data_IF_435469862897
#
_entry.id   IF_435469862897
#
_cell.length_a   1.000
_cell.length_b   1.000
_cell.length_c   1.000
_cell.angle_alpha   90.00
_cell.angle_beta   90.00
_cell.angle_gamma   90.00
#
_symmetry.space_group_name_H-M   'P 1'
#
loop_
_entity.id
_entity.type
_entity.pdbx_description
1 polymer ?
#
# COMPACT_ATOMS: atom_id res chain seq x y z
N UNK A 1 3.30 -8.92 15.50
CA UNK A 1 2.33 -8.56 14.20
C UNK A 1 1.86 -10.15 14.02
N UNK A 2 0.50 -10.31 13.61
CA UNK A 2 0.44 -11.71 13.47
C UNK A 2 -0.23 -11.63 11.90
N UNK A 3 -0.47 -12.44 11.18
CA UNK A 3 -0.90 -12.60 9.76
C UNK A 3 -1.87 -11.60 9.13
N UNK A 4 -3.02 -11.33 10.32
CA UNK A 4 -3.48 -10.53 10.32
C UNK A 4 -3.97 -8.96 9.86
N UNK A 5 -3.25 -8.42 10.81
CA UNK A 5 -2.17 -7.27 10.78
C UNK A 5 -1.49 -7.21 9.77
N UNK A 6 -0.75 -8.17 9.57
CA UNK A 6 0.13 -7.89 7.92
C UNK A 6 -0.73 -7.81 6.69
N UNK A 7 -2.00 -8.73 6.38
CA UNK A 7 -2.75 -8.35 5.47
C UNK A 7 -3.67 -7.76 5.60
N UNK A 8 -4.10 -6.75 6.96
CA UNK A 8 -4.49 -5.33 7.09
C UNK A 8 -3.72 -4.55 6.91
N UNK A 9 -2.38 -4.39 7.04
CA UNK A 9 -2.05 -2.90 6.92
C UNK A 9 -1.23 -2.86 5.42
N UNK A 10 -1.18 -4.09 4.60
CA UNK A 10 -0.92 -4.70 3.11
C UNK A 10 -1.99 -4.03 2.06
N UNK A 11 -3.12 -3.89 2.52
CA UNK A 11 -4.26 -3.02 1.72
C UNK A 11 -4.54 -1.91 2.06
N UNK A 12 -4.14 -1.69 3.55
CA UNK A 12 -4.69 0.23 3.47
C UNK A 12 -3.62 1.03 4.10
N UNK A 13 -2.12 0.74 3.60
CA UNK A 13 -1.33 1.61 3.54
C UNK A 13 -0.11 1.34 2.59
N UNK A 14 0.49 2.26 1.64
CA UNK A 14 1.60 2.02 1.24
C UNK A 14 2.81 2.31 1.69
N UNK A 15 4.13 1.71 1.34
CA UNK A 15 5.74 2.33 2.00
C UNK A 15 6.14 4.12 1.65
N UNK A 16 6.50 4.29 2.46
CA UNK A 16 6.65 5.65 2.28
C UNK A 16 7.60 6.11 0.81
N UNK A 17 8.28 5.46 0.69
CA UNK A 17 9.18 5.73 -1.35
C UNK A 17 7.97 5.76 -1.97
N UNK A 18 7.03 4.85 -1.76
CA UNK A 18 5.88 5.16 -3.01
C UNK A 18 5.24 6.03 -2.81
N UNK A 19 4.53 6.01 -1.83
CA UNK A 19 4.24 7.70 -1.97
C UNK A 19 4.56 8.77 -1.73
N UNK A 20 6.40 8.48 -1.39
CA UNK A 20 6.90 9.83 -2.09
C UNK A 20 7.11 9.94 -3.28
N UNK A 21 7.31 9.06 -4.06
CA UNK A 21 7.40 8.49 -5.52
C UNK A 21 5.80 8.94 -6.48
N UNK A 22 5.05 8.99 -5.83
CA UNK A 22 3.47 9.36 -6.50
C UNK A 22 3.28 11.01 -6.08
N UNK A 23 3.93 11.63 -5.02
CA UNK A 23 3.88 12.48 -4.56
C UNK A 23 4.75 13.70 -5.81
N UNK A 24 5.92 13.32 -5.92
CA UNK A 24 6.91 13.93 -6.73
C UNK A 24 6.38 13.71 -8.43
N UNK A 25 5.86 12.62 -8.91
CA UNK A 25 4.85 12.02 -9.86
C UNK A 25 3.72 13.21 -10.54
N UNK A 26 3.56 13.53 -9.19
CA UNK A 26 1.86 14.72 -9.25
C UNK A 26 2.35 16.18 -9.03
N UNK A 27 3.45 16.25 -8.62
CA UNK A 27 3.87 17.84 -8.72
C UNK A 27 4.64 18.04 -10.18
N UNK A 28 5.56 17.33 -10.42
CA UNK A 28 6.07 17.06 -12.03
C UNK A 28 5.10 16.83 -13.01
N UNK A 29 3.93 16.21 -13.40
CA UNK A 29 3.06 15.85 -14.14
C UNK A 29 2.87 17.37 -14.91
N UNK A 30 2.48 17.46 -16.17
CA UNK A 30 2.53 18.74 -17.11
C UNK A 30 1.19 18.39 -17.62
N UNK A 31 0.76 16.97 -17.85
CA UNK A 31 -0.86 16.77 -18.08
C UNK A 31 -2.00 17.31 -17.03
N UNK A 32 -2.75 18.13 -17.44
CA UNK A 32 -4.18 18.23 -15.89
C UNK A 32 -4.94 17.30 -15.62
N UNK A 33 -5.02 16.29 -17.07
CA UNK A 33 -5.86 14.67 -16.45
C UNK A 33 -4.82 13.98 -15.45
N UNK A 34 -3.79 13.62 -15.66
CA UNK A 34 -2.83 12.94 -15.43
C UNK A 34 -2.73 13.22 -13.92
N UNK A 35 -1.98 14.56 -13.53
CA UNK A 35 -2.45 14.84 -12.61
C UNK A 35 -3.45 14.80 -11.62
N UNK A 36 -4.60 14.98 -11.92
CA UNK A 36 -5.90 14.79 -11.58
C UNK A 36 -6.01 13.62 -10.51
N UNK A 37 -5.47 11.95 -11.70
CA UNK A 37 -5.73 11.23 -11.04
C UNK A 37 -4.47 11.19 -10.36
N UNK A 38 -3.52 11.34 -9.99
CA UNK A 38 -2.09 11.21 -9.21
C UNK A 38 -3.01 12.18 -8.12
N UNK A 39 -3.20 13.03 -7.73
CA UNK A 39 -4.28 13.46 -6.68
C UNK A 39 -5.30 12.48 -6.27
N UNK A 40 -6.35 12.15 -7.03
CA UNK A 40 -7.31 11.16 -6.29
C UNK A 40 -6.44 9.56 -6.10
N UNK A 41 -5.44 9.20 -6.72
CA UNK A 41 -4.52 8.22 -6.04
C UNK A 41 -3.95 8.69 -4.66
N UNK A 42 -3.75 10.25 -4.24
CA UNK A 42 -2.76 10.25 -2.87
C UNK A 42 -4.11 10.53 -2.11
N UNK A 43 -5.02 11.05 -2.39
CA UNK A 43 -6.06 11.25 -1.86
C UNK A 43 -6.90 9.59 -1.05
N UNK A 44 -7.01 8.51 -1.80
CA UNK A 44 -7.24 7.49 -1.48
C UNK A 44 -6.56 6.70 -0.88
N UNK A 45 -5.13 7.12 -1.17
CA UNK A 45 -4.60 6.38 0.23
C UNK A 45 -4.57 7.23 1.31
N UNK A 46 -4.62 8.60 1.79
CA UNK A 46 -4.89 8.81 3.36
C UNK A 46 -5.81 8.53 3.41
N UNK A 47 -7.17 8.46 2.78
CA UNK A 47 -8.87 7.63 3.02
C UNK A 47 -8.63 6.57 3.34
N UNK A 48 -8.16 5.62 2.64
CA UNK A 48 -7.60 4.01 3.03
C UNK A 48 -6.76 3.84 4.14
N UNK A 49 -5.97 5.13 4.55
CA UNK A 49 -5.46 4.72 6.50
C UNK A 49 -5.96 5.20 7.17
N UNK A 50 -6.70 6.55 7.10
CA UNK A 50 -8.02 7.13 8.11
C UNK A 50 -8.83 6.01 8.23
N UNK A 51 -10.16 5.64 7.29
CA UNK A 51 -11.23 4.88 7.19
C UNK A 51 -10.58 3.06 8.11
N UNK A 52 -9.26 3.17 7.81
CA UNK A 52 -8.66 1.49 8.08
C UNK A 52 -9.83 0.45 7.08
N UNK A 53 -9.80 1.20 5.43
CA UNK A 53 -10.62 0.45 4.57
C UNK A 53 -9.89 -0.35 3.47
N UNK A 54 -9.64 -0.92 2.64
CA UNK A 54 -8.80 -1.62 1.64
C UNK A 54 -9.18 -0.06 0.97
N UNK A 55 -8.39 0.09 -0.20
CA UNK A 55 -7.60 1.45 -1.12
C UNK A 55 -7.57 0.71 -2.10
N UNK A 56 -8.20 -0.42 -2.41
CA UNK A 56 -8.99 -1.15 -3.69
C UNK A 56 -9.96 -2.00 -3.42
N UNK A 57 -10.89 -2.08 -4.50
CA UNK A 57 -12.07 -3.33 -4.32
C UNK A 57 -11.27 -4.62 -4.63
N UNK A 58 -10.38 -4.97 -5.35
CA UNK A 58 -9.37 -6.15 -5.79
C UNK A 58 -8.01 -5.97 -4.59
N UNK A 59 -8.38 -6.70 -3.43
CA UNK A 59 -7.45 -7.08 -2.34
C UNK A 59 -6.26 -7.62 -2.91
N UNK A 60 -6.42 -8.18 -3.84
CA UNK A 60 -5.13 -8.93 -4.76
C UNK A 60 -5.24 -10.52 -4.01
N UNK A 61 -3.81 -11.52 -4.15
CA UNK A 61 -3.62 -12.19 -3.42
C UNK A 61 -3.34 -12.70 -2.38
N UNK A 62 -3.10 -13.24 -1.20
CA UNK A 62 -2.39 -13.18 -0.17
C UNK A 62 -0.80 -14.46 -0.70
N UNK A 63 0.41 -13.63 -0.50
CA UNK A 63 1.59 -14.39 -0.77
C UNK A 63 2.59 -13.82 -0.36
N UNK A 64 2.85 -15.30 0.45
CA UNK A 64 4.07 -15.34 2.05
C UNK A 64 5.26 -15.64 1.01
N UNK A 65 6.40 -15.34 1.21
CA UNK A 65 7.44 -15.56 1.00
C UNK A 65 8.41 -16.02 2.67
N UNK A 66 8.06 -17.16 3.53
CA UNK A 66 8.89 -17.89 4.30
C UNK A 66 10.04 -18.54 4.22
N UNK A 67 10.71 -18.17 5.26
CA UNK A 67 12.21 -18.20 5.75
C UNK A 67 11.78 -19.01 7.06
N UNK A 68 11.82 -20.46 6.71
CA UNK A 68 11.93 -20.86 8.15
C UNK A 68 13.37 -21.60 8.44
N UNK A 69 14.14 -21.27 9.60
CA UNK A 69 14.62 -22.09 9.99
C UNK A 69 14.45 -23.76 10.62
N UNK A 70 15.53 -24.58 10.72
CA UNK A 70 15.29 -25.61 11.39
C UNK A 70 15.32 -25.58 12.76
N UNK A 71 14.31 -26.19 13.28
CA UNK A 71 13.83 -26.70 14.44
C UNK A 71 14.60 -27.30 15.08
N UNK A 72 15.86 -27.54 15.48
CA UNK A 72 16.52 -28.71 16.57
C UNK A 72 15.95 -28.49 17.89
N UNK A 73 14.58 -28.86 18.08
CA UNK A 73 14.34 -29.54 19.06
C UNK A 73 15.07 -30.53 19.93
N UNK A 74 15.69 -30.64 21.02
CA UNK A 74 16.32 -31.78 21.57
C UNK A 74 15.04 -31.71 23.23
#
# INVERSE_FOLDING_TARGET
MNVTELIKKAVVDLPEEVETALRNAHETEEGETARLQLKNILENVELARELQVPMCQDTGLPLFFVKLGDEKKE
#
